data_IF_947153092618
#
_entry.id   IF_947153092618
#
_cell.length_a   1.000
_cell.length_b   1.000
_cell.length_c   1.000
_cell.angle_alpha   90.00
_cell.angle_beta   90.00
_cell.angle_gamma   90.00
#
_symmetry.space_group_name_H-M   'P 1'
#
loop_
_entity.id
_entity.type
_entity.pdbx_description
1 polymer ?
#
# COMPACT_ATOMS: atom_id res chain seq x y z
N UNK A 1 -10.19 -13.44 9.39
CA UNK A 1 -8.85 -12.69 8.68
C UNK A 1 -8.58 -13.32 7.51
N UNK A 2 -8.24 -13.11 6.61
CA UNK A 2 -6.94 -13.13 5.44
C UNK A 2 -5.87 -13.18 5.91
N UNK A 3 -4.92 -13.83 5.58
CA UNK A 3 -3.65 -13.76 5.92
C UNK A 3 -3.12 -12.55 5.30
N UNK A 4 -2.35 -12.02 5.93
CA UNK A 4 -1.31 -10.75 5.35
C UNK A 4 -0.58 -11.01 3.92
N UNK A 5 -0.15 -12.63 3.97
CA UNK A 5 0.55 -12.83 2.40
C UNK A 5 -0.94 -12.97 1.31
N UNK A 6 -2.20 -13.17 1.83
CA UNK A 6 -3.24 -13.75 1.27
C UNK A 6 -4.08 -12.56 0.51
N UNK A 7 -3.77 -11.31 1.14
CA UNK A 7 -3.82 -9.77 0.77
C UNK A 7 -2.77 -9.63 -0.11
N UNK A 8 -1.73 -9.80 0.03
CA UNK A 8 -0.33 -9.27 -1.01
C UNK A 8 -0.77 -10.39 -1.73
N UNK A 9 -1.12 -11.04 -2.20
CA UNK A 9 -0.90 -12.02 -3.40
C UNK A 9 -2.44 -11.43 -4.10
N UNK A 10 -3.44 -10.65 -3.39
CA UNK A 10 -4.59 -10.43 -3.82
C UNK A 10 -4.42 -8.88 -4.63
N UNK A 11 -3.52 -8.13 -3.77
CA UNK A 11 -2.89 -7.02 -4.45
C UNK A 11 -2.14 -6.70 -5.72
N UNK A 12 -0.97 -7.81 -5.49
CA UNK A 12 -0.32 -7.99 -6.81
C UNK A 12 -1.37 -8.26 -7.66
N UNK A 13 -2.46 -9.22 -7.91
CA UNK A 13 -3.11 -9.37 -9.12
C UNK A 13 -3.51 -8.55 -9.42
N UNK A 14 -4.51 -7.54 -8.51
CA UNK A 14 -5.42 -6.07 -8.73
C UNK A 14 -4.33 -4.93 -9.92
N UNK A 15 -2.86 -5.29 -9.37
CA UNK A 15 -1.91 -4.34 -9.27
C UNK A 15 -1.68 -4.98 -11.42
N UNK A 16 -1.57 -6.02 -11.49
CA UNK A 16 -1.24 -6.29 -13.02
C UNK A 16 -2.44 -6.19 -13.37
N UNK A 17 -3.43 -6.32 -12.78
CA UNK A 17 -4.66 -6.68 -13.99
C UNK A 17 -4.61 -4.78 -14.68
N UNK A 18 -4.76 -4.00 -13.58
CA UNK A 18 -4.92 -2.51 -14.16
C UNK A 18 -3.61 -2.15 -14.78
N UNK A 19 -2.90 -2.34 -14.46
CA UNK A 19 -1.52 -2.38 -16.03
C UNK A 19 -1.37 -2.83 -17.01
N UNK A 20 -2.15 -4.55 -17.05
CA UNK A 20 -2.55 -4.94 -18.52
C UNK A 20 -3.32 -3.81 -19.27
N UNK A 21 -4.59 -3.95 -18.34
CA UNK A 21 -5.57 -3.22 -18.52
C UNK A 21 -5.91 -1.96 -19.52
N UNK A 22 -4.98 -1.29 -18.52
CA UNK A 22 -4.24 0.13 -18.99
C UNK A 22 -3.63 -0.07 -20.58
N UNK A 23 -2.70 -0.76 -20.63
CA UNK A 23 -1.70 -1.15 -21.73
C UNK A 23 -2.74 -1.27 -22.84
N UNK A 24 -3.67 -2.11 -22.63
CA UNK A 24 -4.62 -2.63 -23.87
C UNK A 24 -5.62 -1.63 -24.64
N UNK A 25 -6.07 -0.71 -23.37
CA UNK A 25 -7.56 0.15 -23.73
C UNK A 25 -6.11 1.63 -24.50
N UNK A 26 -5.14 1.44 -24.23
CA UNK A 26 -4.70 2.48 -25.59
C UNK A 26 -4.52 1.99 -27.10
N UNK A 27 -4.10 0.45 -27.27
CA UNK A 27 -4.45 0.06 -28.16
C UNK A 27 -5.07 0.15 -29.65
N UNK A 28 -5.71 0.73 -29.81
CA UNK A 28 -7.01 1.37 -30.67
C UNK A 28 -6.74 0.88 -32.19
N UNK A 29 -5.19 0.17 -32.43
CA UNK A 29 -5.57 -0.78 -33.78
C UNK A 29 -6.01 -1.91 -34.20
N UNK A 30 -6.06 -2.53 -32.85
CA UNK A 30 -7.00 -4.06 -32.83
C UNK A 30 -8.80 -3.92 -32.96
N UNK A 31 -9.28 -2.76 -32.87
CA UNK A 31 -10.50 -2.72 -33.32
C UNK A 31 -11.30 -2.57 -32.07
N UNK A 32 -12.78 -2.02 -32.06
CA UNK A 32 -13.56 -1.97 -30.49
C UNK A 32 -13.94 -3.37 -30.23
N UNK A 33 -13.88 -4.63 -30.80
CA UNK A 33 -14.30 -5.49 -29.98
C UNK A 33 -13.27 -6.15 -29.56
N UNK A 34 -11.89 -6.07 -29.65
CA UNK A 34 -10.70 -6.36 -29.28
C UNK A 34 -10.49 -5.52 -27.39
N UNK A 35 -11.02 -4.45 -28.31
CA UNK A 35 -10.53 -3.41 -26.92
C UNK A 35 -11.88 -3.91 -25.71
N UNK A 36 -13.18 -4.31 -26.20
CA UNK A 36 -14.21 -4.60 -25.38
C UNK A 36 -14.03 -5.69 -24.75
N UNK A 37 -13.73 -7.17 -25.11
CA UNK A 37 -13.16 -8.07 -24.60
C UNK A 37 -11.83 -8.01 -24.03
N UNK A 38 -11.13 -6.84 -23.68
CA UNK A 38 -9.86 -7.00 -22.86
C UNK A 38 -9.92 -6.19 -21.51
N UNK A 39 -11.21 -5.29 -21.61
CA UNK A 39 -12.30 -4.23 -20.94
C UNK A 39 -13.17 -5.33 -19.84
N UNK A 40 -13.89 -6.35 -20.58
CA UNK A 40 -14.81 -7.36 -19.53
C UNK A 40 -14.29 -8.01 -19.20
N UNK A 41 -12.81 -8.65 -19.84
CA UNK A 41 -11.81 -9.29 -18.98
C UNK A 41 -11.03 -8.80 -17.67
N UNK A 42 -10.71 -7.41 -17.79
CA UNK A 42 -10.29 -6.66 -16.75
C UNK A 42 -11.15 -6.33 -15.57
N UNK A 43 -12.00 -6.12 -15.73
CA UNK A 43 -13.77 -5.99 -15.00
C UNK A 43 -13.94 -7.10 -14.48
N UNK A 44 -13.99 -8.19 -15.40
CA UNK A 44 -14.26 -9.84 -14.47
C UNK A 44 -12.89 -10.39 -13.32
N UNK A 45 -11.52 -9.63 -13.62
CA UNK A 45 -10.68 -9.86 -12.93
C UNK A 45 -10.65 -8.90 -11.54
N UNK A 46 -10.95 -7.70 -11.66
CA UNK A 46 -11.08 -6.80 -10.80
C UNK A 46 -12.50 -7.50 -9.74
N UNK A 47 -13.80 -7.97 -9.98
CA UNK A 47 -14.70 -8.38 -9.76
C UNK A 47 -13.67 -10.13 -8.91
N UNK A 48 -12.72 -10.92 -9.25
CA UNK A 48 -12.53 -11.93 -8.88
C UNK A 48 -11.54 -11.45 -7.65
N UNK A 49 -10.71 -10.13 -7.57
CA UNK A 49 -10.33 -9.85 -6.75
C UNK A 49 -10.93 -9.27 -5.45
N UNK A 50 -11.73 -8.55 -5.73
CA UNK A 50 -13.08 -7.71 -4.65
C UNK A 50 -13.46 -8.82 -3.89
N UNK A 51 -13.86 -9.96 -4.70
CA UNK A 51 -14.45 -11.41 -3.91
C UNK A 51 -13.62 -11.86 -3.45
N UNK A 52 -12.31 -11.76 -3.26
CA UNK A 52 -11.18 -12.67 -2.50
C UNK A 52 -10.82 -13.68 -3.32
N UNK A 53 -11.27 -13.93 -4.89
CA UNK A 53 -10.93 -15.55 -5.25
C UNK A 53 -10.28 -14.69 -6.31
N UNK A 54 -8.51 -15.15 -5.54
CA UNK A 54 -7.59 -15.23 -5.91
C UNK A 54 -7.34 -15.86 -7.03
N UNK A 55 -7.24 -17.25 -7.46
CA UNK A 55 -7.09 -17.73 -8.66
C UNK A 55 -8.05 -17.37 -9.64
N UNK A 56 -9.09 -17.02 -9.81
CA UNK A 56 -9.77 -16.74 -10.72
C UNK A 56 -9.20 -15.30 -11.27
N UNK A 57 -8.64 -14.73 -10.41
CA UNK A 57 -8.00 -13.45 -10.48
C UNK A 57 -6.80 -13.81 -11.75
N UNK A 58 -5.91 -14.63 -11.37
CA UNK A 58 -4.60 -15.01 -11.58
C UNK A 58 -4.87 -15.45 -13.40
N UNK A 59 -5.84 -15.89 -13.79
CA UNK A 59 -6.38 -16.46 -14.86
C UNK A 59 -7.11 -15.81 -15.57
N UNK A 60 -7.76 -14.57 -15.08
CA UNK A 60 -7.64 -13.23 -16.34
C UNK A 60 -6.36 -12.41 -16.04
N UNK A 61 -5.33 -12.66 -15.43
CA UNK A 61 -4.08 -11.45 -15.71
C UNK A 61 -3.22 -12.97 -16.92
N UNK A 62 -3.32 -14.04 -17.12
CA UNK A 62 -2.88 -14.46 -18.26
C UNK A 62 -3.33 -14.54 -19.37
N UNK A 63 -5.10 -14.63 -19.42
CA UNK A 63 -6.31 -14.00 -20.57
C UNK A 63 -5.46 -12.37 -20.98
N UNK A 64 -4.75 -11.80 -19.91
CA UNK A 64 -4.49 -10.00 -20.39
C UNK A 64 -3.03 -10.30 -21.16
N UNK A 65 -2.35 -11.08 -20.26
CA UNK A 65 -0.97 -11.31 -20.74
C UNK A 65 -0.92 -11.64 -22.33
N UNK A 66 -1.99 -12.98 -22.92
CA UNK A 66 -2.22 -13.64 -24.06
C UNK A 66 -2.44 -12.13 -24.82
N UNK A 67 -3.54 -11.57 -24.72
CA UNK A 67 -3.58 -10.32 -25.48
C UNK A 67 -2.43 -9.23 -25.59
N UNK A 68 -1.76 -8.58 -24.62
CA UNK A 68 -0.63 -8.12 -24.24
C UNK A 68 0.53 -8.82 -25.44
N UNK A 69 0.47 -9.75 -25.45
CA UNK A 69 1.47 -10.42 -25.80
C UNK A 69 1.78 -10.12 -27.22
N UNK A 70 0.42 -9.76 -28.04
CA UNK A 70 0.63 -9.69 -29.57
C UNK A 70 1.59 -7.99 -29.27
N UNK A 71 1.75 -7.42 -28.99
CA UNK A 71 2.73 -6.27 -28.79
C UNK A 71 3.69 -6.64 -27.72
N UNK A 72 4.36 -7.22 -27.78
CA UNK A 72 5.57 -7.43 -26.96
C UNK A 72 7.11 -6.72 -27.37
N UNK A 73 7.07 -6.30 -28.87
CA UNK A 73 7.78 -5.32 -29.38
C UNK A 73 7.28 -4.28 -29.43
N UNK A 74 6.27 -3.67 -28.61
CA UNK A 74 6.14 -1.91 -28.08
C UNK A 74 6.93 -1.01 -27.20
N UNK A 75 7.35 -0.23 -27.63
CA UNK A 75 7.67 1.01 -27.05
C UNK A 75 7.25 0.90 -25.03
N UNK A 76 6.07 0.51 -25.15
CA UNK A 76 5.58 1.00 -24.18
C UNK A 76 4.73 -0.37 -23.31
N UNK A 77 5.17 -1.53 -23.72
CA UNK A 77 4.67 -3.06 -23.45
C UNK A 77 4.78 -2.65 -22.25
N UNK A 78 4.19 -3.25 -21.22
CA UNK A 78 4.39 -3.55 -19.71
C UNK A 78 6.12 -4.04 -19.37
N UNK A 79 6.82 -3.80 -19.17
CA UNK A 79 7.75 -4.95 -18.53
C UNK A 79 7.87 -5.19 -17.49
N UNK A 80 8.45 -6.12 -16.81
CA UNK A 80 8.62 -6.57 -15.43
C UNK A 80 9.38 -5.31 -14.84
N UNK A 81 8.82 -4.51 -13.94
CA UNK A 81 9.17 -3.75 -12.52
C UNK A 81 10.60 -4.64 -12.23
N UNK A 82 11.14 -3.66 -11.54
CA UNK A 82 12.08 -4.34 -10.86
C UNK A 82 11.43 -4.78 -9.47
N UNK A 83 12.29 -5.77 -8.83
CA UNK A 83 11.44 -6.03 -7.31
C UNK A 83 11.22 -5.10 -6.61
N UNK A 84 11.95 -4.07 -6.04
CA UNK A 84 11.72 -2.88 -5.15
C UNK A 84 10.53 -2.20 -6.09
N UNK A 85 10.32 -1.92 -7.47
CA UNK A 85 9.15 -1.31 -7.51
C UNK A 85 7.68 -1.97 -7.63
N UNK A 86 7.93 -3.14 -7.99
CA UNK A 86 6.96 -4.40 -7.72
C UNK A 86 6.77 -4.05 -6.90
N UNK A 87 7.37 -4.23 -5.29
CA UNK A 87 7.00 -4.02 -3.75
C UNK A 87 6.64 -3.06 -3.20
N UNK A 88 6.70 -1.59 -4.05
CA UNK A 88 6.08 -0.28 -4.14
C UNK A 88 5.17 0.16 -4.67
N UNK A 89 4.66 -0.49 -5.58
CA UNK A 89 3.55 -0.89 -6.59
C UNK A 89 2.34 -1.16 -5.50
N UNK A 90 2.69 -2.57 -5.59
CA UNK A 90 1.72 -3.70 -4.95
C UNK A 90 1.37 -3.32 -3.21
N UNK A 91 2.23 -2.43 -2.54
CA UNK A 91 1.85 -1.63 -1.41
C UNK A 91 1.27 -1.13 -1.30
N UNK A 92 0.98 -0.61 -2.09
CA UNK A 92 -0.13 0.75 -1.93
C UNK A 92 -1.89 -0.08 -2.86
N UNK A 93 -1.81 -0.74 -3.26
CA UNK A 93 -3.26 -1.50 -4.13
C UNK A 93 -3.36 -2.47 -2.47
N UNK A 94 -1.92 -3.13 -1.74
CA UNK A 94 -2.69 -3.91 -0.35
C UNK A 94 -3.05 -3.23 0.97
N UNK A 95 -2.49 -1.88 0.76
CA UNK A 95 -3.15 -0.73 2.20
C UNK A 95 -4.17 -0.34 1.21
N UNK A 96 -5.36 -0.24 0.38
CA UNK A 96 -6.37 0.31 -0.31
C UNK A 96 -7.44 -1.30 0.55
N UNK A 97 -6.91 -2.34 -0.24
CA UNK A 97 -7.51 -3.38 0.13
C UNK A 97 -7.50 -3.89 1.64
N UNK A 98 -7.05 -3.47 2.12
CA UNK A 98 -6.97 -3.43 3.99
C UNK A 98 -7.69 -2.30 4.72
N UNK A 99 -7.79 -1.45 3.60
CA UNK A 99 -9.00 -0.10 4.34
C UNK A 99 -10.34 -0.49 4.11
N UNK A 100 -10.33 -1.07 3.03
CA UNK A 100 -11.78 -1.65 2.27
C UNK A 100 -12.56 -2.53 3.69
N UNK A 101 -11.30 -3.62 4.33
CA UNK A 101 -11.58 -4.71 4.95
C UNK A 101 -11.88 -3.84 6.79
N UNK A 102 -11.73 -2.74 7.09
CA UNK A 102 -11.89 -2.04 7.95
C UNK A 102 -13.32 -1.55 8.14
N UNK A 103 -14.68 -2.09 9.15
CA UNK A 103 -15.72 -0.96 9.28
C UNK A 103 -15.46 0.20 9.25
N UNK A 104 -16.55 1.34 8.64
CA UNK A 104 -16.37 2.52 8.72
C UNK A 104 -16.60 3.03 9.71
N UNK A 105 -16.16 3.11 10.69
CA UNK A 105 -16.46 3.61 12.23
C UNK A 105 -15.62 5.63 11.98
N UNK A 106 -17.00 6.49 11.95
CA UNK A 106 -16.34 7.97 12.04
C UNK A 106 -15.13 8.02 13.31
N UNK A 107 -15.76 7.34 13.88
CA UNK A 107 -14.62 6.93 15.19
C UNK A 107 -13.24 6.44 14.57
N UNK A 108 -12.82 5.66 14.31
CA UNK A 108 -11.78 5.32 13.76
C UNK A 108 -10.67 6.16 12.90
N UNK A 109 -11.50 6.89 12.25
CA UNK A 109 -11.18 7.61 11.19
C UNK A 109 -10.92 8.94 11.40
N UNK A 110 -11.77 9.88 13.13
CA UNK A 110 -10.96 10.62 13.43
C UNK A 110 -9.96 9.93 14.48
N UNK A 111 -10.16 9.49 15.05
CA UNK A 111 -9.25 8.47 15.57
C UNK A 111 -7.52 8.28 15.43
N UNK A 112 -7.92 7.75 14.32
CA UNK A 112 -6.42 7.38 12.89
C UNK A 112 -6.16 8.80 12.71
N UNK A 113 -6.71 10.21 12.64
CA UNK A 113 -5.83 11.43 12.39
C UNK A 113 -5.58 12.17 13.58
N UNK A 114 -5.81 11.58 14.34
CA UNK A 114 -4.87 12.06 16.23
C UNK A 114 -4.00 11.65 16.23
N UNK A 115 -3.51 10.21 15.98
CA UNK A 115 -2.98 9.79 16.28
C UNK A 115 -1.46 9.93 15.36
N UNK A 116 -2.10 10.06 13.83
CA UNK A 116 -0.75 10.77 12.71
C UNK A 116 -1.22 12.18 12.92
N UNK A 117 -1.30 12.55 13.88
CA UNK A 117 -0.90 14.10 14.14
C UNK A 117 -0.11 14.35 15.01
N UNK A 118 -0.56 13.25 16.23
CA UNK A 118 0.57 13.19 17.58
C UNK A 118 2.15 12.50 17.05
N UNK A 119 1.71 11.62 15.99
CA UNK A 119 3.26 10.96 15.89
C UNK A 119 4.05 11.78 15.26
N UNK A 120 3.58 12.91 14.22
CA UNK A 120 4.11 13.62 12.83
C UNK A 120 4.91 14.81 14.09
N UNK A 121 3.71 14.87 14.67
CA UNK A 121 4.76 16.29 16.08
C UNK A 121 6.01 15.69 16.94
N UNK A 122 5.78 14.85 17.79
CA UNK A 122 6.44 14.15 18.57
C UNK A 122 8.03 13.92 17.50
N UNK A 123 7.66 13.04 16.13
CA UNK A 123 8.74 13.08 15.73
C UNK A 123 10.01 13.82 15.14
N UNK A 124 8.95 15.20 15.25
CA UNK A 124 9.47 16.49 14.36
C UNK A 124 10.00 17.30 15.86
N UNK A 125 9.37 16.95 17.03
CA UNK A 125 9.97 17.73 18.30
C UNK A 125 10.91 17.14 18.11
N UNK A 126 11.85 15.26 18.68
CA UNK A 126 12.75 15.03 19.15
C UNK A 126 13.53 15.46 17.82
N UNK A 127 13.51 15.28 16.41
CA UNK A 127 14.52 15.78 15.36
C UNK A 127 15.15 16.71 15.17
N UNK A 128 14.12 17.81 15.78
CA UNK A 128 14.80 19.44 16.07
C UNK A 128 15.62 19.33 17.29
N UNK A 129 15.42 18.97 18.63
CA UNK A 129 16.00 19.02 19.45
C UNK A 129 17.78 18.97 19.70
N UNK A 130 17.96 19.69 20.58
CA UNK A 130 19.65 19.50 20.11
C UNK A 130 20.25 18.74 21.00
N UNK A 131 19.43 18.34 21.88
CA UNK A 131 20.18 17.08 22.94
C UNK A 131 19.77 15.74 22.29
N UNK A 132 18.69 15.65 21.04
CA UNK A 132 18.67 14.13 21.00
C UNK A 132 19.92 13.98 20.08
N UNK A 133 20.36 12.78 20.93
CA UNK A 133 21.51 12.42 19.44
C UNK A 133 21.47 11.52 18.57
N UNK A 134 22.34 11.22 17.33
CA UNK A 134 21.93 10.65 16.14
C UNK A 134 21.52 9.10 16.16
N UNK A 135 20.75 8.10 17.51
CA UNK A 135 20.53 7.32 17.78
C UNK A 135 18.64 7.55 17.74
N UNK A 136 18.85 8.18 18.50
CA UNK A 136 17.16 8.66 19.09
C UNK A 136 16.23 9.31 17.86
N UNK A 137 17.01 10.43 16.81
CA UNK A 137 16.47 10.53 15.93
C UNK A 137 16.58 9.09 15.15
N UNK A 138 16.95 8.47 14.76
CA UNK A 138 17.07 7.41 14.11
C UNK A 138 15.59 6.18 14.36
N UNK A 139 15.89 6.20 15.74
CA UNK A 139 14.60 5.49 16.82
C UNK A 139 13.31 6.41 16.18
N UNK A 140 13.23 7.67 16.51
CA UNK A 140 11.85 8.69 16.21
C UNK A 140 11.89 8.48 14.97
N UNK A 141 12.52 8.13 13.74
CA UNK A 141 11.87 7.85 12.62
C UNK A 141 11.29 6.75 12.06
N UNK A 142 12.31 5.80 12.59
CA UNK A 142 11.78 4.41 12.59
C UNK A 142 10.44 4.03 13.62
N UNK A 143 10.15 4.30 14.55
CA UNK A 143 9.04 4.67 15.31
C UNK A 143 7.78 5.15 15.25
N UNK A 144 7.77 6.63 14.35
CA UNK A 144 7.12 7.19 13.62
C UNK A 144 6.48 6.13 11.97
N UNK A 145 7.57 5.61 12.14
CA UNK A 145 7.08 4.90 10.37
C UNK A 145 6.31 3.99 10.35
N UNK A 146 6.81 3.17 11.09
CA UNK A 146 6.20 2.01 11.83
C UNK A 146 4.57 2.20 12.67
N UNK A 147 4.46 3.43 13.49
CA UNK A 147 3.26 4.14 13.98
C UNK A 147 2.39 4.23 12.49
N UNK A 148 2.72 5.16 11.45
CA UNK A 148 1.98 6.08 10.72
C UNK A 148 1.62 4.25 9.73
N UNK A 149 2.39 3.83 9.96
CA UNK A 149 2.12 2.41 8.51
C UNK A 149 1.16 1.31 9.70
N UNK A 150 1.24 1.37 11.06
CA UNK A 150 -0.29 0.85 11.52
C UNK A 150 -1.43 1.51 11.53
N UNK A 151 -1.55 3.15 11.59
CA UNK A 151 -2.83 3.89 10.85
C UNK A 151 -2.73 3.38 9.46
N UNK A 152 -2.28 3.76 8.64
CA UNK A 152 -2.57 3.10 7.27
C UNK A 152 -3.34 1.95 6.61
N UNK A 153 -3.12 0.75 7.19
CA UNK A 153 -3.66 -0.57 7.53
C UNK A 153 -4.73 -0.73 8.28
N UNK A 154 -4.87 0.13 9.22
CA UNK A 154 -6.50 0.19 10.33
C UNK A 154 -5.93 -0.25 11.43
N UNK A 155 -4.60 -0.83 11.69
CA UNK A 155 -3.90 -1.49 13.18
C UNK A 155 -3.94 -0.50 14.24
N UNK A 156 -5.09 0.09 14.29
CA UNK A 156 -5.01 1.31 15.51
C UNK A 156 -4.33 0.83 17.11
N UNK A 157 -4.08 -0.67 17.24
CA UNK A 157 -3.75 -1.34 18.58
C UNK A 157 -2.47 -1.14 18.41
N UNK A 158 -1.54 -1.07 17.31
CA UNK A 158 -0.06 -1.36 17.14
C UNK A 158 0.37 -0.06 16.66
N UNK A 159 -0.39 1.00 16.17
CA UNK A 159 -0.33 2.11 15.82
C UNK A 159 -0.13 2.96 17.84
N UNK A 160 -1.01 2.75 18.14
CA UNK A 160 -0.86 2.96 19.64
C UNK A 160 0.07 2.53 20.39
N UNK A 161 0.59 1.59 19.91
CA UNK A 161 1.77 0.81 20.30
C UNK A 161 3.08 1.70 20.42
N UNK A 162 3.34 1.83 19.29
CA UNK A 162 4.31 2.37 18.84
C UNK A 162 4.57 3.77 19.11
N UNK A 163 3.24 4.74 19.17
CA UNK A 163 2.71 5.96 19.76
C UNK A 163 3.29 6.08 20.66
N UNK A 164 2.98 5.04 21.90
CA UNK A 164 3.45 5.00 23.34
C UNK A 164 4.88 5.07 23.38
N UNK A 165 5.44 4.26 22.64
CA UNK A 165 7.43 3.93 22.73
C UNK A 165 7.76 5.52 22.10
N UNK A 166 7.15 6.01 21.26
CA UNK A 166 7.68 7.20 20.39
C UNK A 166 7.73 8.46 21.69
N UNK A 167 6.20 8.68 22.82
CA UNK A 167 6.52 9.37 24.06
C UNK A 167 7.46 9.05 24.71
N UNK A 168 7.68 8.20 24.90
CA UNK A 168 8.36 7.44 25.73
C UNK A 168 10.20 8.08 25.34
N UNK A 169 10.05 7.56 23.97
CA UNK A 169 11.65 8.56 23.69
C UNK A 169 11.57 10.09 23.71
N UNK A 170 10.35 10.62 23.76
CA UNK A 170 10.14 12.04 23.79
C UNK A 170 10.65 12.76 24.92
N UNK A 171 9.89 12.01 26.01
CA UNK A 171 10.10 11.71 27.58
C UNK A 171 11.85 11.56 27.62
N UNK A 172 12.27 10.85 27.17
CA UNK A 172 14.03 10.74 27.45
C UNK A 172 15.04 11.92 26.90
N UNK A 173 14.59 12.10 25.60
CA UNK A 173 15.28 13.20 25.03
C UNK A 173 14.76 14.82 25.76
N UNK A 174 13.57 14.92 26.78
CA UNK A 174 13.64 15.72 28.11
C UNK A 174 14.35 16.00 28.80
N UNK A 175 14.63 14.64 29.83
CA UNK A 175 14.80 14.36 30.98
C UNK A 175 16.35 14.31 31.19
N UNK A 176 17.22 14.39 29.86
CA UNK A 176 18.30 14.82 29.85
C UNK A 176 18.72 16.18 30.25
N UNK A 177 18.12 17.11 30.88
CA UNK A 177 18.52 18.45 30.91
C UNK A 177 19.00 18.16 32.56
N UNK A 178 18.75 17.83 33.03
CA UNK A 178 19.26 17.25 35.05
C UNK A 178 20.83 16.35 35.49
N UNK A 179 20.94 16.59 33.74
CA UNK A 179 22.84 15.57 35.04
C UNK A 179 24.11 16.52 34.07
#
# INVERSE_FOLDING_TARGET
MADVYYIWRLAEAAQQIDLLAGFLATRHADGPVALRESAECARAGRAAVAAGRLREALDRIDDLRAHAARWAGHPHHPGEPGAFEQDARVWDYAKDMLRAQLPSQEAKVSAARGILSTIRHLRREICVRPEADAQARADALHLAGRAAMAVEIGHLGAARKELRRLRALAERCAGDEDR
#
